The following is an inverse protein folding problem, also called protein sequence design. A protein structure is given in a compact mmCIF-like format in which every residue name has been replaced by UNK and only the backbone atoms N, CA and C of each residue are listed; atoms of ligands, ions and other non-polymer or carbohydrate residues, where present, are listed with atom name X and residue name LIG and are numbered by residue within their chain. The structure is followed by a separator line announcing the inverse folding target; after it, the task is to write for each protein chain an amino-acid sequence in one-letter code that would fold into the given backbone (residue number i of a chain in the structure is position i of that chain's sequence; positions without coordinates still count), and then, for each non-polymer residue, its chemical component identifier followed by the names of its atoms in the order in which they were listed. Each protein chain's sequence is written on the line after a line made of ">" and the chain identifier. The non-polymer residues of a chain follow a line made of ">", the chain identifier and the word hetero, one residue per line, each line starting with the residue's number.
data_IF_735014136826
#
_entry.id   IF_735014136826
#
_cell.length_a   1.000
_cell.length_b   1.000
_cell.length_c   1.000
_cell.angle_alpha   90.00
_cell.angle_beta   90.00
_cell.angle_gamma   90.00
#
_symmetry.space_group_name_H-M   'P 1'
#
loop_
_entity.id
_entity.type
_entity.pdbx_description
1 polymer ?
#
# COMPACT_ATOMS: atom_id res chain seq x y z
N UNK A 1 11.01 -2.98 -0.36
CA UNK A 1 12.40 -3.84 -0.46
C UNK A 1 13.38 -4.12 0.10
N UNK A 2 14.36 -3.63 -0.45
CA UNK A 2 15.33 -3.35 0.32
C UNK A 2 15.62 -3.45 1.97
N UNK A 3 14.77 -2.64 2.60
CA UNK A 3 14.56 -2.59 4.29
C UNK A 3 13.88 -4.25 4.64
N UNK A 4 13.09 -4.54 3.86
CA UNK A 4 12.47 -5.75 4.18
C UNK A 4 13.83 -6.72 4.09
N UNK A 5 14.58 -7.08 3.15
CA UNK A 5 15.29 -7.98 2.53
C UNK A 5 16.57 -7.97 3.30
N UNK A 6 16.54 -7.07 4.28
CA UNK A 6 18.29 -6.58 4.58
C UNK A 6 19.49 -6.31 3.56
N UNK A 7 19.22 -5.94 2.89
CA UNK A 7 19.90 -5.62 1.77
C UNK A 7 20.16 -4.21 2.03
N UNK A 8 20.34 -3.36 2.75
CA UNK A 8 21.15 -2.03 3.09
C UNK A 8 21.91 -2.47 4.66
N UNK A 9 23.03 -1.99 4.86
CA UNK A 9 23.90 -1.71 5.83
C UNK A 9 23.35 -0.81 6.83
N UNK A 10 23.19 -1.26 7.70
CA UNK A 10 22.56 -1.35 8.84
C UNK A 10 22.64 0.46 9.55
N UNK A 11 23.95 0.71 8.89
CA UNK A 11 24.02 2.22 8.90
C UNK A 11 23.00 3.18 8.40
N UNK A 12 22.58 2.72 7.30
CA UNK A 12 21.31 3.51 6.33
C UNK A 12 20.14 3.22 6.52
N UNK A 13 19.90 2.05 7.06
CA UNK A 13 18.25 1.60 7.49
C UNK A 13 17.31 2.78 7.96
N UNK A 14 18.14 3.18 8.76
CA UNK A 14 17.06 4.85 9.39
C UNK A 14 17.04 5.60 8.36
N UNK A 15 17.98 6.25 7.36
CA UNK A 15 17.81 7.07 6.93
C UNK A 15 16.82 6.34 5.67
N UNK A 16 16.90 5.39 5.32
CA UNK A 16 16.10 4.27 4.25
C UNK A 16 14.48 4.64 4.70
N UNK A 17 14.67 4.17 5.70
CA UNK A 17 12.69 4.51 6.40
C UNK A 17 12.28 5.65 6.46
N UNK A 18 13.09 6.86 7.11
CA UNK A 18 12.97 7.93 7.33
C UNK A 18 12.75 8.48 5.42
N UNK A 19 13.14 8.10 4.57
CA UNK A 19 12.71 8.07 3.25
C UNK A 19 12.14 7.51 2.87
N UNK A 20 11.31 6.27 3.49
CA UNK A 20 9.96 5.78 2.82
C UNK A 20 9.18 6.89 3.29
N UNK A 21 9.23 7.46 4.84
CA UNK A 21 8.24 8.09 5.66
C UNK A 21 7.46 9.50 4.55
N UNK A 22 8.61 10.03 4.10
CA UNK A 22 8.64 11.05 3.76
C UNK A 22 8.36 11.02 2.14
N UNK A 23 8.25 9.73 1.46
CA UNK A 23 8.00 9.89 0.48
C UNK A 23 6.07 9.33 0.22
N UNK A 24 6.13 8.80 1.38
CA UNK A 24 4.04 8.54 1.51
C UNK A 24 3.69 10.00 2.09
N UNK A 25 4.18 10.79 3.01
CA UNK A 25 4.17 12.23 3.43
C UNK A 25 3.61 12.87 1.95
N UNK A 26 4.86 13.07 1.31
CA UNK A 26 4.37 13.59 0.29
C UNK A 26 3.26 13.36 -0.96
N UNK A 27 2.52 12.03 -0.69
CA UNK A 27 1.84 11.38 -1.63
C UNK A 27 0.23 11.37 -0.65
N UNK A 28 0.57 12.84 0.00
CA UNK A 28 -0.73 12.96 1.05
C UNK A 28 -0.66 11.45 1.90
N UNK A 29 -0.19 10.99 2.80
CA UNK A 29 -0.16 9.87 3.17
C UNK A 29 -0.86 8.85 2.24
N UNK A 30 -0.94 8.28 1.42
CA UNK A 30 -1.14 7.39 0.39
C UNK A 30 -0.12 6.26 0.41
N UNK A 31 -0.40 4.84 -0.10
CA UNK A 31 0.73 4.09 -0.81
C UNK A 31 0.83 4.13 -2.60
N UNK A 32 1.69 3.87 -2.65
CA UNK A 32 2.51 4.45 -4.14
C UNK A 32 2.97 2.35 -4.94
N UNK A 33 2.57 1.64 -4.13
CA UNK A 33 3.20 0.17 -4.57
C UNK A 33 2.58 -0.45 -4.87
N UNK A 34 2.99 -1.53 -6.16
CA UNK A 34 2.53 -2.70 -6.81
C UNK A 34 2.45 -3.83 -5.88
N UNK A 35 1.95 -5.06 -6.67
CA UNK A 35 2.63 -6.23 -6.16
C UNK A 35 3.43 -6.38 -5.24
N UNK A 36 4.40 -6.49 -5.33
CA UNK A 36 5.79 -6.60 -4.60
C UNK A 36 5.77 -5.87 -3.84
N UNK A 37 5.96 -4.60 -3.39
CA UNK A 37 6.43 -3.69 -2.53
C UNK A 37 4.84 -3.65 -1.29
N UNK A 38 4.01 -3.61 -1.38
CA UNK A 38 2.30 -3.98 -0.90
C UNK A 38 2.76 -5.09 0.14
N UNK A 39 2.81 -6.17 0.02
CA UNK A 39 3.41 -7.43 1.20
C UNK A 39 3.87 -6.62 2.37
N UNK A 40 4.81 -5.88 1.96
CA UNK A 40 6.13 -5.49 2.94
C UNK A 40 5.88 -4.55 3.42
N UNK A 41 4.96 -3.31 2.65
CA UNK A 41 4.90 -2.39 3.07
C UNK A 41 4.83 -1.59 4.73
N UNK A 42 3.45 -2.10 5.42
CA UNK A 42 3.15 -1.74 6.57
C UNK A 42 4.48 -2.86 7.55
N UNK A 43 4.70 -3.96 6.99
CA UNK A 43 5.17 -4.67 8.27
C UNK A 43 7.09 -4.06 8.49
N UNK A 44 7.22 -3.25 7.51
CA UNK A 44 8.63 -2.42 7.08
C UNK A 44 8.94 -1.44 8.37
N UNK A 45 6.98 -0.90 7.90
CA UNK A 45 7.38 0.62 9.00
C UNK A 45 6.98 0.16 10.08
N UNK A 46 6.90 -0.94 10.30
CA UNK A 46 6.45 -1.24 12.10
C UNK A 46 7.80 -1.80 12.25
N UNK A 47 8.38 -2.39 11.74
CA UNK A 47 10.23 -2.64 11.79
C UNK A 47 10.89 -1.78 12.12
N UNK A 48 10.84 -0.99 11.51
CA UNK A 48 11.69 0.87 11.59
C UNK A 48 10.86 1.78 12.69
N UNK A 49 9.65 1.56 13.20
CA UNK A 49 9.38 2.44 14.59
C UNK A 49 8.33 3.34 14.06
N UNK A 50 7.78 2.90 13.00
CA UNK A 50 6.57 3.95 12.14
C UNK A 50 5.17 3.12 12.25
N UNK A 51 5.00 2.43 13.30
CA UNK A 51 3.55 1.71 13.05
C UNK A 51 2.30 2.74 13.43
N UNK A 52 2.26 4.08 13.66
CA UNK A 52 1.69 5.11 13.59
C UNK A 52 1.17 5.20 12.11
N UNK A 53 2.21 5.25 10.92
CA UNK A 53 2.53 5.90 9.63
C UNK A 53 1.62 4.72 9.19
N UNK A 54 1.97 3.22 9.83
CA UNK A 54 1.04 1.73 9.19
C UNK A 54 -0.02 1.90 9.07
N UNK A 55 -0.45 2.18 10.66
CA UNK A 55 -2.11 2.39 10.65
C UNK A 55 -2.73 3.75 10.13
N UNK A 56 -1.91 4.88 9.81
CA UNK A 56 -2.48 5.82 8.75
C UNK A 56 -2.42 5.53 7.14
N UNK A 57 -1.99 4.89 6.57
CA UNK A 57 -2.47 3.93 5.27
C UNK A 57 -3.21 2.92 5.64
N UNK A 58 -3.27 2.27 6.36
CA UNK A 58 -4.54 0.87 6.73
C UNK A 58 -5.73 2.07 6.96
N UNK A 59 -5.64 3.10 7.46
CA UNK A 59 -7.28 3.93 7.84
C UNK A 59 -7.63 4.96 6.52
N UNK A 60 -6.48 4.95 5.87
CA UNK A 60 -6.94 5.26 4.39
C UNK A 60 -8.00 5.54 3.51
N UNK A 61 -9.00 6.30 2.83
CA UNK A 61 -10.20 6.23 2.56
C UNK A 61 -10.23 6.66 1.37
N UNK A 62 -9.41 7.67 0.85
CA UNK A 62 -9.34 8.21 -0.78
C UNK A 62 -8.36 7.34 -1.55
N UNK A 63 -8.67 7.25 -2.62
CA UNK A 63 -8.00 7.04 -3.58
C UNK A 63 -5.64 6.64 -3.81
N UNK A 64 -4.94 6.20 -3.74
CA UNK A 64 -5.19 5.21 -3.94
C UNK A 64 -5.27 4.31 -2.54
N UNK A 65 -5.91 3.89 -1.76
CA UNK A 65 -6.23 2.65 -0.58
C UNK A 65 -6.93 1.74 -0.29
N UNK A 66 -6.76 0.64 0.79
CA UNK A 66 -7.68 -0.29 0.91
C UNK A 66 -9.15 -0.04 0.92
N UNK A 67 -9.13 1.39 1.96
CA UNK A 67 -10.36 1.88 2.36
C UNK A 67 -11.00 2.70 0.87
N UNK A 68 -10.67 3.01 0.24
CA UNK A 68 -11.21 3.51 -1.15
C UNK A 68 -12.02 2.03 -1.93
N UNK A 69 -10.84 0.87 -2.37
CA UNK A 69 -12.10 -0.36 -2.35
C UNK A 69 -13.47 -0.61 -1.62
N UNK A 70 -13.24 -0.70 -0.48
CA UNK A 70 -14.49 -0.97 0.46
C UNK A 70 -15.28 0.25 0.32
N UNK A 71 -15.31 1.22 0.17
CA UNK A 71 -16.17 2.75 0.03
C UNK A 71 -16.73 2.45 -1.60
N UNK A 72 -16.21 2.06 -2.14
CA UNK A 72 -16.82 1.68 -3.61
C UNK A 72 -17.66 0.26 -3.75
N UNK A 73 -17.54 -0.10 -2.73
CA UNK A 73 -18.72 -1.75 -2.49
C UNK A 73 -17.71 -2.87 -2.59
N UNK A 74 -16.29 -3.26 -2.63
CA UNK A 74 -16.01 -4.01 -3.11
C UNK A 74 -16.17 -5.09 -1.92
N UNK A 75 -16.16 -6.43 -2.17
CA UNK A 75 -16.38 -7.50 -1.55
C UNK A 75 -14.92 -8.19 -1.34
N UNK A 76 -14.25 -8.33 -2.80
CA UNK A 76 -13.31 -8.63 -2.48
C UNK A 76 -12.50 -8.07 -3.00
N UNK A 77 -10.37 -8.13 -3.14
CA UNK A 77 -10.11 -7.42 -3.39
C UNK A 77 -9.66 -7.37 -5.14
N UNK A 78 -9.65 -6.10 -5.54
CA UNK A 78 -9.06 -5.47 -7.24
C UNK A 78 -7.82 -6.05 -7.39
N UNK A 79 -7.95 -6.04 -8.42
CA UNK A 79 -6.21 -6.09 -9.27
C UNK A 79 -5.62 -4.96 -9.14
N UNK A 80 -6.16 -3.59 -9.27
CA UNK A 80 -5.83 -2.66 -9.31
C UNK A 80 -6.50 -1.67 -8.49
N UNK A 81 -5.64 -0.98 -7.80
CA UNK A 81 -6.29 0.44 -6.78
C UNK A 81 -7.62 1.06 -7.43
N UNK A 82 -7.43 1.43 -8.82
CA UNK A 82 -8.23 1.81 -8.96
C UNK A 82 -9.20 1.11 -10.21
N UNK A 83 -9.38 -0.47 -10.03
CA UNK A 83 -10.89 -1.03 -10.79
C UNK A 83 -11.59 0.10 -11.01
N UNK A 84 -12.02 0.45 -10.32
CA UNK A 84 -13.10 1.70 -10.30
C UNK A 84 -12.25 3.13 -10.55
N UNK A 85 -12.36 3.58 -11.08
CA UNK A 85 -11.63 5.19 -11.23
C UNK A 85 -12.36 5.93 -10.06
N UNK A 86 -11.65 7.28 -9.63
CA UNK A 86 -12.30 8.08 -8.86
C UNK A 86 -13.73 8.45 -9.76
N UNK A 87 -13.41 9.03 -10.95
CA UNK A 87 -14.65 9.57 -12.21
C UNK A 87 -15.75 8.13 -12.10
N UNK A 88 -15.49 7.39 -11.72
CA UNK A 88 -16.54 5.81 -11.65
C UNK A 88 -16.69 4.77 -12.78
N UNK A 89 -15.94 5.43 -13.79
CA UNK A 89 -15.45 4.43 -14.78
C UNK A 89 -14.37 3.52 -14.40
N UNK A 90 -14.44 2.65 -15.25
CA UNK A 90 -13.77 1.35 -15.37
C UNK A 90 -12.35 1.30 -15.56
N UNK A 91 -11.36 0.83 -14.97
CA UNK A 91 -9.99 0.69 -15.69
C UNK A 91 -10.15 -0.25 -17.10
N UNK A 92 -9.23 -0.55 -17.64
CA UNK A 92 -8.98 -1.20 -19.41
C UNK A 92 -9.42 -2.92 -19.11
N UNK A 93 -10.70 -2.92 -19.80
CA UNK A 93 -11.19 -4.32 -20.38
C UNK A 93 -9.97 -5.52 -20.34
N UNK A 94 -8.95 -5.20 -20.72
CA UNK A 94 -7.55 -6.11 -21.31
C UNK A 94 -6.90 -6.61 -19.94
N UNK A 95 -7.36 -6.02 -18.92
CA UNK A 95 -6.71 -6.45 -17.50
C UNK A 95 -7.22 -5.43 -16.39
N UNK A 96 -8.23 -5.70 -16.06
CA UNK A 96 -8.96 -5.70 -14.90
C UNK A 96 -9.98 -6.29 -13.97
N UNK A 97 -9.43 -7.16 -13.41
CA UNK A 97 -9.91 -7.92 -12.29
C UNK A 97 -9.99 -7.78 -10.80
N UNK A 98 -11.73 -7.94 -10.56
CA UNK A 98 -12.08 -7.36 -9.48
C UNK A 98 -12.32 -8.41 -8.11
N UNK A 99 -11.54 -9.44 -8.46
CA UNK A 99 -10.84 -10.25 -7.63
C UNK A 99 -9.62 -10.82 -7.31
N UNK A 100 -9.04 -10.21 -7.23
CA UNK A 100 -7.20 -10.57 -7.23
C UNK A 100 -6.71 -10.58 -5.61
N UNK A 101 -6.17 -11.70 -5.35
CA UNK A 101 -5.85 -11.62 -3.71
C UNK A 101 -4.42 -10.89 -3.42
N UNK A 102 -3.46 -10.21 -4.09
CA UNK A 102 -2.34 -9.47 -4.41
C UNK A 102 -2.44 -8.69 -3.48
N UNK A 103 -3.03 -7.67 -3.12
CA UNK A 103 -3.54 -6.67 -2.54
C UNK A 103 -4.32 -7.15 -0.63
N UNK A 104 -4.66 -8.04 -1.17
CA UNK A 104 -4.94 -8.80 0.65
C UNK A 104 -3.79 -9.39 1.07
N UNK A 105 -2.45 -8.94 0.71
CA UNK A 105 -1.48 -9.59 1.40
C UNK A 105 -1.58 -8.60 3.12
N UNK A 106 -2.16 -7.40 2.85
CA UNK A 106 -2.11 -6.43 4.20
C UNK A 106 -2.51 -7.23 5.17
N UNK A 107 -3.38 -8.60 4.93
CA UNK A 107 -4.18 -9.36 6.01
C UNK A 107 -2.61 -9.94 6.94
N UNK A 108 -1.51 -10.42 6.25
CA UNK A 108 -0.29 -10.43 7.47
C UNK A 108 0.17 -10.06 8.56
N UNK A 109 -0.34 -8.86 8.18
CA UNK A 109 -0.10 -7.37 9.31
C UNK A 109 -1.00 -7.16 9.99
N UNK A 110 -2.45 -7.45 9.65
CA UNK A 110 -3.44 -7.46 10.48
C UNK A 110 -2.93 -8.39 12.28
#
# INVERSE_FOLDING_TARGET
>A
LALSMNLLPDALRKASADRLVALIEAKDWHLSTGFLGTPRLLPVLTDTGHTDVAHRLLRQRSFPSWGYQIDKGSTTMWERWDSIQPDGSFQTPAMNSFNHYAYGSVGEWM
#
